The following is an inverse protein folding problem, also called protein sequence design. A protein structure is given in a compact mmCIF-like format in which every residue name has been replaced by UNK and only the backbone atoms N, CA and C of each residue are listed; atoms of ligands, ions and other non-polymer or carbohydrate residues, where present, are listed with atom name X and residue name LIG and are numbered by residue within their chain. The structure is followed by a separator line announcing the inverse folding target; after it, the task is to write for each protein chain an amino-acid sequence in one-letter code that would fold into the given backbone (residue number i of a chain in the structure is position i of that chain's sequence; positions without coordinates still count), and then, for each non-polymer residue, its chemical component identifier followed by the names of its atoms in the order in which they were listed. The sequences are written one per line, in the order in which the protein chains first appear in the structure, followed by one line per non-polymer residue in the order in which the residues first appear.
data_IF_230751493233
#
_entry.id   IF_230751493233
#
_cell.length_a   1.000
_cell.length_b   1.000
_cell.length_c   1.000
_cell.angle_alpha   90.00
_cell.angle_beta   90.00
_cell.angle_gamma   90.00
#
_symmetry.space_group_name_H-M   'P 1'
#
loop_
_entity.id
_entity.type
_entity.pdbx_description
1 polymer ?
#
# COMPACT_ATOMS: atom_id res chain seq x y z
N UNK A 1 -1.56 21.04 24.24
CA UNK A 1 -0.72 22.16 23.31
C UNK A 1 0.30 21.59 22.56
N UNK A 2 1.02 21.21 24.01
CA UNK A 2 2.65 20.43 22.94
C UNK A 2 2.39 19.16 21.85
N UNK A 3 1.40 18.23 22.09
CA UNK A 3 0.69 17.27 21.54
C UNK A 3 0.20 17.42 19.99
N UNK A 4 -0.62 18.66 20.19
CA UNK A 4 -0.92 18.92 18.68
C UNK A 4 0.42 19.90 17.70
N UNK A 5 0.85 20.18 18.41
CA UNK A 5 2.42 20.44 17.58
C UNK A 5 3.40 19.78 17.00
N UNK A 6 3.34 18.61 17.73
CA UNK A 6 3.82 17.36 17.30
C UNK A 6 3.35 16.69 16.21
N UNK A 7 1.85 16.56 16.49
CA UNK A 7 0.78 15.75 15.28
C UNK A 7 1.34 16.79 14.09
N UNK A 8 0.50 17.78 14.33
CA UNK A 8 1.33 19.10 13.00
C UNK A 8 2.44 18.64 12.37
N UNK A 9 3.44 18.51 13.25
CA UNK A 9 5.01 18.43 12.46
C UNK A 9 4.89 17.25 12.10
N UNK A 10 4.76 16.22 12.63
CA UNK A 10 4.48 14.85 11.94
C UNK A 10 3.83 14.66 10.54
N UNK A 11 2.47 14.99 10.81
CA UNK A 11 1.54 15.40 9.26
C UNK A 11 2.54 16.02 8.40
N UNK A 12 3.19 17.54 8.42
CA UNK A 12 4.13 18.05 7.84
C UNK A 12 5.21 17.05 7.43
N UNK A 13 6.10 16.60 7.65
CA UNK A 13 7.20 15.55 7.48
C UNK A 13 6.89 14.29 6.53
N UNK A 14 5.51 13.83 7.36
CA UNK A 14 4.76 12.64 5.89
C UNK A 14 4.81 13.23 4.32
N UNK A 15 4.18 14.72 4.44
CA UNK A 15 3.42 15.56 3.39
C UNK A 15 5.15 15.20 2.42
N UNK A 16 6.19 15.75 3.34
CA UNK A 16 7.53 15.91 2.63
C UNK A 16 7.86 14.81 1.95
N UNK A 17 7.95 13.55 2.77
CA UNK A 17 8.57 11.79 2.85
C UNK A 17 7.86 11.66 1.20
N UNK A 18 6.24 11.98 1.56
CA UNK A 18 5.46 11.10 0.28
C UNK A 18 6.07 11.89 -1.02
N UNK A 19 5.98 13.38 -1.16
CA UNK A 19 6.02 14.17 -2.10
C UNK A 19 8.19 13.91 -2.69
N UNK A 20 9.13 13.54 -1.53
CA UNK A 20 9.88 13.13 -2.35
C UNK A 20 9.92 12.13 -2.52
N UNK A 21 9.77 11.20 -2.00
CA UNK A 21 9.67 9.73 -2.59
C UNK A 21 9.23 9.83 -4.06
N UNK A 22 8.17 10.73 -4.37
CA UNK A 22 7.28 10.97 -5.35
C UNK A 22 8.56 11.98 -6.75
N UNK A 23 8.89 13.22 -5.99
CA UNK A 23 9.77 13.79 -6.94
C UNK A 23 11.67 13.10 -6.87
N UNK A 24 12.01 12.23 -6.14
CA UNK A 24 13.23 11.71 -6.26
C UNK A 24 13.84 11.40 -7.18
N UNK A 25 13.22 10.63 -8.28
CA UNK A 25 13.63 10.46 -9.91
C UNK A 25 13.58 11.62 -10.55
N UNK A 26 12.98 12.36 -10.25
CA UNK A 26 12.64 14.16 -10.80
C UNK A 26 14.13 14.71 -10.24
N UNK A 27 14.72 14.87 -9.38
CA UNK A 27 15.74 15.63 -9.16
C UNK A 27 16.90 14.57 -9.25
N UNK A 28 16.80 13.47 -9.38
CA UNK A 28 18.15 12.52 -10.19
C UNK A 28 18.37 12.99 -11.73
N UNK A 29 17.13 12.86 -12.31
CA UNK A 29 17.17 13.35 -14.12
C UNK A 29 18.02 15.11 -13.80
N UNK A 30 17.32 15.77 -12.94
CA UNK A 30 18.65 17.19 -12.88
C UNK A 30 19.82 17.14 -12.93
N UNK A 31 20.24 16.30 -11.65
CA UNK A 31 21.06 16.10 -11.24
C UNK A 31 22.15 15.13 -12.15
N UNK A 32 21.85 15.03 -13.07
CA UNK A 32 22.65 13.91 -14.02
C UNK A 32 22.54 14.74 -15.20
N UNK A 33 21.85 15.73 -15.78
CA UNK A 33 21.66 16.55 -16.35
C UNK A 33 22.87 17.79 -16.27
N UNK A 34 22.81 17.76 -15.09
CA UNK A 34 24.06 19.18 -14.77
C UNK A 34 24.97 18.68 -14.78
N UNK A 35 25.42 17.70 -14.50
CA UNK A 35 26.52 16.94 -14.70
C UNK A 35 26.84 16.59 -16.05
N UNK A 36 26.09 15.70 -16.94
CA UNK A 36 26.53 15.65 -18.54
C UNK A 36 26.86 17.48 -19.11
N UNK A 37 26.24 18.53 -18.93
CA UNK A 37 26.12 20.01 -18.88
C UNK A 37 27.64 20.34 -18.60
N UNK A 38 28.19 20.19 -17.08
CA UNK A 38 28.94 20.44 -16.81
C UNK A 38 30.56 19.66 -17.32
N UNK A 39 30.18 18.57 -17.79
CA UNK A 39 31.19 17.66 -18.56
C UNK A 39 31.55 18.48 -20.40
N UNK A 40 30.48 18.78 -20.71
CA UNK A 40 30.52 19.65 -21.98
C UNK A 40 31.08 20.51 -21.98
N UNK A 41 30.52 21.69 -20.80
CA UNK A 41 31.34 22.74 -20.69
C UNK A 41 32.51 22.64 -20.65
N UNK A 42 33.27 21.58 -20.13
CA UNK A 42 34.61 21.43 -19.65
C UNK A 42 35.99 20.76 -20.97
N UNK A 43 34.87 20.20 -21.59
CA UNK A 43 35.32 19.45 -22.90
C UNK A 43 35.26 19.88 -24.36
N UNK A 44 34.12 20.96 -24.14
CA UNK A 44 34.28 21.87 -25.62
C UNK A 44 34.33 23.27 -25.69
N UNK A 45 35.52 23.73 -25.78
CA UNK A 45 35.59 25.48 -25.86
C UNK A 45 35.26 25.79 -26.96
N UNK A 46 35.22 24.91 -28.26
CA UNK A 46 34.99 25.35 -29.76
C UNK A 46 34.96 24.72 -30.82
N UNK A 47 33.65 24.38 -31.22
CA UNK A 47 33.47 23.24 -32.34
C UNK A 47 33.09 24.44 -34.01
N UNK A 48 33.25 23.54 -35.09
CA UNK A 48 33.27 23.88 -36.46
C UNK A 48 31.93 23.75 -36.24
N UNK A 49 31.28 25.10 -37.17
CA UNK A 49 29.79 25.00 -37.95
C UNK A 49 29.34 23.81 -38.37
N UNK A 50 30.11 23.48 -38.98
CA UNK A 50 29.54 22.14 -39.72
C UNK A 50 29.57 21.24 -39.04
N UNK A 51 30.19 20.61 -37.82
CA UNK A 51 29.51 19.58 -36.93
C UNK A 51 28.17 19.58 -35.81
N UNK A 52 28.13 21.02 -35.70
CA UNK A 52 27.45 21.37 -34.99
C UNK A 52 25.83 21.69 -35.80
N UNK A 53 26.08 21.76 -36.84
CA UNK A 53 24.43 21.12 -37.65
C UNK A 53 24.19 20.07 -37.89
N UNK A 54 25.18 18.94 -38.04
CA UNK A 54 25.00 17.27 -37.82
C UNK A 54 24.61 17.16 -36.28
N UNK A 55 25.38 17.70 -35.39
CA UNK A 55 24.71 17.09 -34.13
C UNK A 55 22.71 17.77 -34.15
N UNK A 56 23.15 19.18 -34.02
CA UNK A 56 21.22 19.38 -33.72
C UNK A 56 20.32 18.89 -34.64
N UNK A 57 20.52 18.36 -35.82
CA UNK A 57 19.87 17.80 -36.74
C UNK A 57 19.43 16.29 -36.07
N UNK A 58 20.52 15.72 -35.72
CA UNK A 58 20.42 13.89 -35.34
C UNK A 58 19.65 14.12 -34.13
N UNK A 59 20.56 15.41 -32.96
CA UNK A 59 19.51 15.68 -31.78
C UNK A 59 18.28 15.16 -31.94
N UNK A 60 17.31 16.15 -33.06
CA UNK A 60 16.00 16.39 -33.48
C UNK A 60 15.66 15.20 -33.44
N UNK A 61 16.17 14.49 -34.67
CA UNK A 61 15.55 13.32 -34.90
C UNK A 61 15.53 12.38 -33.81
N UNK A 62 16.40 12.15 -32.96
CA UNK A 62 16.77 10.85 -31.93
C UNK A 62 15.68 11.17 -31.27
N UNK A 63 15.20 11.94 -30.79
CA UNK A 63 14.00 12.76 -29.46
C UNK A 63 12.63 12.73 -30.30
N UNK A 64 12.98 12.64 -31.89
CA UNK A 64 11.50 12.65 -32.41
C UNK A 64 10.90 11.15 -32.47
N UNK A 65 12.30 10.53 -32.33
CA UNK A 65 12.38 8.42 -33.19
C UNK A 65 11.58 8.21 -31.42
N UNK A 66 12.32 8.72 -30.22
CA UNK A 66 12.40 8.20 -28.97
C UNK A 66 11.18 8.57 -28.66
N UNK A 67 10.17 9.84 -28.42
CA UNK A 67 8.99 10.05 -28.33
C UNK A 67 8.13 9.37 -28.88
N UNK A 68 8.24 9.12 -30.29
CA UNK A 68 6.61 8.29 -31.12
C UNK A 68 7.39 7.03 -30.41
N UNK A 69 7.85 6.62 -30.69
CA UNK A 69 8.31 4.56 -29.75
C UNK A 69 8.03 4.65 -28.17
N UNK A 70 8.46 5.65 -27.13
CA UNK A 70 7.78 5.67 -25.92
C UNK A 70 6.21 5.66 -25.83
N UNK A 71 5.66 6.75 -26.65
CA UNK A 71 4.29 7.00 -26.58
C UNK A 71 3.48 6.02 -27.26
N UNK A 72 4.05 4.91 -29.03
CA UNK A 72 3.46 4.08 -28.99
C UNK A 72 3.14 3.17 -28.59
N UNK A 73 4.15 2.36 -27.28
CA UNK A 73 4.21 1.43 -26.84
C UNK A 73 3.09 1.57 -25.46
N UNK A 74 3.57 3.09 -24.89
CA UNK A 74 2.55 3.36 -24.26
C UNK A 74 0.87 3.40 -24.36
N UNK A 75 0.89 3.51 -26.16
CA UNK A 75 -0.71 3.26 -26.47
C UNK A 75 -0.88 1.80 -26.47
N UNK A 76 -0.50 1.00 -26.98
CA UNK A 76 -0.04 -0.37 -27.21
C UNK A 76 -1.27 -1.40 -25.81
N UNK A 77 -0.26 -0.82 -24.86
CA UNK A 77 0.23 -1.36 -23.57
C UNK A 77 -1.40 -0.80 -23.18
N UNK A 78 -1.88 0.22 -23.50
CA UNK A 78 -3.25 1.20 -23.23
C UNK A 78 -4.00 0.03 -23.51
N UNK A 79 -4.34 -0.26 -24.89
CA UNK A 79 -5.01 -0.72 -25.56
C UNK A 79 -5.32 -2.26 -25.02
N UNK A 80 -3.91 -2.66 -24.65
CA UNK A 80 -3.76 -4.41 -24.17
C UNK A 80 -4.81 -4.53 -22.84
N UNK A 81 -4.84 -3.11 -22.26
CA UNK A 81 -5.62 -3.24 -20.99
C UNK A 81 -6.95 -3.60 -20.87
N UNK A 82 -7.74 -3.03 -22.38
CA UNK A 82 -8.99 -2.78 -22.99
C UNK A 82 -10.15 -1.95 -21.76
N UNK A 83 -9.70 -0.99 -21.45
CA UNK A 83 -9.63 0.08 -20.76
C UNK A 83 -9.92 1.45 -21.47
N UNK A 84 -10.37 2.03 -22.52
CA UNK A 84 -10.39 3.57 -22.59
C UNK A 84 -10.42 4.37 -21.63
N UNK A 85 -10.79 4.35 -20.68
CA UNK A 85 -10.28 5.17 -18.98
C UNK A 85 -9.04 5.47 -18.74
N UNK A 86 -8.28 4.08 -18.98
CA UNK A 86 -6.92 4.02 -18.84
C UNK A 86 -6.37 5.31 -19.38
N UNK A 87 -6.13 4.98 -20.68
CA UNK A 87 -5.46 5.45 -21.29
C UNK A 87 -5.89 7.46 -21.19
N UNK A 88 -7.33 7.68 -20.93
CA UNK A 88 -7.44 8.86 -20.58
C UNK A 88 -6.26 9.56 -19.31
N UNK A 89 -6.56 8.78 -18.54
CA UNK A 89 -5.90 8.49 -16.96
C UNK A 89 -4.03 8.37 -17.22
N UNK A 90 -3.36 8.01 -18.56
CA UNK A 90 -2.00 7.70 -18.27
C UNK A 90 -1.59 8.95 -18.94
N UNK A 91 -2.74 9.82 -20.39
CA UNK A 91 -2.16 10.74 -21.19
C UNK A 91 -2.63 11.71 -20.99
N UNK A 92 -3.76 11.94 -19.99
CA UNK A 92 -4.02 13.64 -19.66
C UNK A 92 -3.39 13.61 -17.94
N UNK A 93 -2.29 12.79 -17.56
CA UNK A 93 -1.76 12.77 -16.85
C UNK A 93 -1.02 13.99 -16.82
N UNK A 94 -0.90 14.98 -16.04
CA UNK A 94 -0.20 16.75 -15.77
C UNK A 94 1.11 16.33 -15.80
N UNK A 95 1.87 15.05 -15.27
CA UNK A 95 3.43 14.92 -15.72
C UNK A 95 3.76 13.89 -17.30
N UNK A 96 2.68 13.71 -17.62
CA UNK A 96 2.86 13.55 -19.54
C UNK A 96 2.34 14.42 -20.25
N UNK A 97 1.36 15.24 -19.88
CA UNK A 97 1.59 16.24 -20.80
C UNK A 97 2.66 18.04 -20.82
N UNK A 98 3.31 17.20 -19.05
CA UNK A 98 4.83 18.45 -18.83
C UNK A 98 5.66 17.77 -19.81
N UNK A 99 6.07 15.99 -19.55
CA UNK A 99 6.68 16.16 -20.45
C UNK A 99 6.58 16.10 -22.28
N UNK A 100 5.42 15.80 -22.64
CA UNK A 100 5.29 15.74 -23.96
C UNK A 100 5.42 17.49 -24.44
N UNK A 101 5.07 18.28 -23.76
CA UNK A 101 5.59 19.88 -23.95
C UNK A 101 7.38 19.93 -24.03
N UNK A 102 7.91 19.39 -23.22
CA UNK A 102 9.32 19.70 -22.65
C UNK A 102 10.01 18.50 -23.81
N UNK A 103 9.54 17.68 -24.50
CA UNK A 103 10.17 16.78 -25.92
C UNK A 103 9.62 17.71 -27.21
N UNK A 104 8.91 18.09 -26.98
CA UNK A 104 7.97 19.09 -27.90
C UNK A 104 9.28 20.26 -28.51
N UNK A 105 9.61 20.90 -27.12
CA UNK A 105 10.67 21.96 -27.39
C UNK A 105 12.03 21.55 -27.28
N UNK A 106 12.43 20.19 -26.83
CA UNK A 106 13.92 19.42 -27.08
C UNK A 106 13.33 19.32 -28.53
N UNK A 107 12.75 18.75 -29.34
CA UNK A 107 12.88 18.85 -30.50
C UNK A 107 12.62 20.15 -31.48
N UNK A 108 12.10 20.95 -31.04
CA UNK A 108 11.94 22.34 -32.05
C UNK A 108 13.30 22.78 -31.64
N UNK A 109 13.54 23.45 -30.38
CA UNK A 109 15.12 23.73 -30.24
C UNK A 109 16.17 23.93 -31.19
N UNK A 110 16.56 22.37 -30.87
CA UNK A 110 17.87 22.16 -31.66
C UNK A 110 17.59 22.68 -33.59
N UNK A 111 16.14 22.80 -33.91
CA UNK A 111 16.28 23.49 -35.37
C UNK A 111 16.45 25.01 -35.55
N UNK A 112 15.45 25.51 -34.62
CA UNK A 112 15.56 26.95 -34.34
C UNK A 112 16.81 27.75 -34.49
N UNK A 113 17.97 26.83 -33.17
CA UNK A 113 19.20 27.48 -33.33
C UNK A 113 20.12 26.94 -34.58
N UNK A 114 19.70 26.11 -35.54
CA UNK A 114 20.29 25.54 -36.46
C UNK A 114 19.86 26.73 -37.58
N UNK A 115 18.51 27.29 -37.95
CA UNK A 115 18.12 28.06 -38.07
C UNK A 115 18.52 29.84 -38.32
N UNK A 116 18.96 30.06 -36.89
CA UNK A 116 19.81 31.31 -35.97
C UNK A 116 20.90 31.67 -36.13
N UNK A 117 21.54 30.30 -36.71
CA UNK A 117 22.86 30.15 -35.71
C UNK A 117 23.79 30.83 -34.93
N UNK A 118 23.00 30.61 -34.13
CA UNK A 118 23.65 30.81 -32.20
C UNK A 118 23.97 29.44 -32.22
N UNK A 119 25.46 29.01 -32.82
CA UNK A 119 25.67 28.08 -32.78
C UNK A 119 26.83 27.66 -30.58
N UNK A 120 27.70 28.86 -30.58
CA UNK A 120 28.27 29.01 -29.59
C UNK A 120 27.65 28.28 -27.62
N UNK A 121 25.92 29.21 -28.09
CA UNK A 121 25.22 28.42 -26.65
C UNK A 121 24.38 27.42 -26.91
N UNK A 122 24.22 27.76 -28.28
CA UNK A 122 23.09 26.77 -28.68
C UNK A 122 23.10 25.44 -28.81
N UNK A 123 24.31 24.98 -29.49
CA UNK A 123 24.47 23.04 -29.32
C UNK A 123 24.49 22.52 -27.69
N UNK A 124 25.10 22.85 -26.75
CA UNK A 124 25.36 23.34 -25.28
C UNK A 124 23.99 22.85 -25.19
N UNK A 125 22.95 23.82 -25.46
CA UNK A 125 21.44 23.71 -24.48
C UNK A 125 21.10 22.91 -25.12
N UNK A 126 21.04 22.20 -26.48
CA UNK A 126 19.82 21.23 -27.33
C UNK A 126 20.56 20.27 -26.51
N UNK A 127 21.51 19.64 -26.29
CA UNK A 127 22.09 18.45 -25.61
C UNK A 127 22.10 18.44 -24.28
N UNK A 128 22.02 19.48 -23.61
CA UNK A 128 21.41 19.45 -22.26
C UNK A 128 19.98 19.20 -22.26
N UNK A 129 18.71 19.70 -22.77
CA UNK A 129 17.73 19.79 -23.45
C UNK A 129 17.24 17.86 -23.80
N UNK A 130 17.94 17.62 -24.29
CA UNK A 130 18.10 16.40 -25.09
C UNK A 130 18.38 15.41 -23.95
N UNK A 131 19.31 15.55 -23.16
CA UNK A 131 19.76 15.19 -21.96
C UNK A 131 18.73 14.90 -20.97
N UNK A 132 17.88 15.53 -20.23
CA UNK A 132 17.24 16.34 -19.66
C UNK A 132 16.25 15.61 -20.43
N UNK A 133 15.24 15.30 -21.61
CA UNK A 133 14.24 14.47 -22.67
C UNK A 133 14.70 13.11 -22.30
N UNK A 134 15.73 12.40 -22.70
CA UNK A 134 16.01 10.96 -22.50
C UNK A 134 15.40 10.94 -21.12
N UNK A 135 16.45 11.06 -20.15
CA UNK A 135 16.52 10.72 -18.50
C UNK A 135 15.24 11.09 -18.34
N UNK A 136 14.33 12.29 -18.29
CA UNK A 136 12.86 12.16 -18.17
C UNK A 136 11.71 10.84 -18.39
N UNK A 137 12.16 10.20 -19.01
CA UNK A 137 11.72 8.83 -19.41
C UNK A 137 11.60 7.85 -18.15
N UNK A 138 12.40 7.98 -17.71
CA UNK A 138 12.87 6.84 -15.96
C UNK A 138 11.54 7.45 -15.57
N UNK A 139 11.35 8.80 -14.80
CA UNK A 139 10.11 8.66 -13.80
C UNK A 139 8.67 9.16 -14.81
N UNK A 140 8.87 9.04 -15.89
CA UNK A 140 7.43 8.77 -16.67
C UNK A 140 7.34 7.48 -17.01
N UNK A 141 7.91 6.23 -17.19
CA UNK A 141 7.97 4.83 -17.32
C UNK A 141 7.61 4.65 -15.91
N UNK A 142 7.96 4.83 -15.03
CA UNK A 142 7.94 4.59 -13.45
C UNK A 142 6.45 4.90 -13.52
N UNK A 143 5.74 6.09 -13.75
CA UNK A 143 5.01 7.19 -13.38
C UNK A 143 3.52 5.96 -14.10
N UNK A 144 3.87 5.46 -15.32
CA UNK A 144 3.02 4.35 -16.48
C UNK A 144 3.02 2.93 -15.70
N UNK A 145 3.79 2.81 -15.63
CA UNK A 145 4.14 1.29 -14.80
C UNK A 145 3.18 1.07 -13.21
N UNK A 146 3.10 2.59 -12.87
CA UNK A 146 2.47 2.31 -11.57
C UNK A 146 1.26 2.39 -11.88
N UNK A 147 0.48 3.53 -12.66
CA UNK A 147 -0.68 3.38 -13.17
C UNK A 147 -1.51 2.12 -13.72
N UNK A 148 -0.61 1.36 -14.94
CA UNK A 148 -0.86 -0.04 -15.16
C UNK A 148 -1.14 -1.35 -13.78
N UNK A 149 0.19 -1.18 -13.01
CA UNK A 149 0.03 -2.08 -11.93
C UNK A 149 -1.36 -2.02 -10.60
N UNK A 150 -1.44 -0.48 -10.77
CA UNK A 150 -2.80 -0.46 -9.28
C UNK A 150 -3.68 0.32 -9.66
N UNK A 151 -3.97 0.77 -10.63
CA UNK A 151 -5.47 1.41 -10.75
C UNK A 151 -6.04 0.55 -11.96
N UNK A 152 -5.06 0.23 -13.00
CA UNK A 152 -6.13 -0.97 -13.99
C UNK A 152 -6.02 -2.28 -13.39
N UNK A 153 -4.95 -2.97 -12.83
CA UNK A 153 -4.60 -4.10 -12.09
C UNK A 153 -5.66 -4.75 -10.98
N UNK A 154 -5.54 -3.77 -10.13
CA UNK A 154 -6.46 -3.92 -8.97
C UNK A 154 -8.03 -4.04 -9.44
N UNK A 155 -8.12 -2.96 -10.39
CA UNK A 155 -9.75 -3.22 -11.00
C UNK A 155 -9.88 -4.57 -11.75
N UNK A 156 -9.13 -4.81 -12.47
CA UNK A 156 -9.53 -6.01 -13.42
C UNK A 156 -9.30 -7.07 -12.41
N UNK A 157 -8.24 -7.21 -11.47
CA UNK A 157 -8.50 -8.60 -10.40
C UNK A 157 -9.55 -8.44 -9.47
N UNK A 158 -10.29 -7.46 -9.40
CA UNK A 158 -11.37 -7.28 -8.52
C UNK A 158 -12.54 -7.66 -9.09
N UNK A 159 -12.75 -7.41 -10.44
CA UNK A 159 -13.78 -7.84 -11.64
C UNK A 159 -14.01 -9.10 -12.28
N UNK A 160 -12.99 -9.95 -12.18
CA UNK A 160 -12.52 -11.02 -12.69
C UNK A 160 -12.65 -12.48 -11.04
N UNK A 161 -12.01 -11.81 -10.31
CA UNK A 161 -12.61 -12.97 -8.95
C UNK A 161 -13.80 -12.29 -8.36
N UNK A 162 -14.56 -11.38 -8.59
CA UNK A 162 -15.81 -11.04 -8.42
C UNK A 162 -17.19 -11.73 -9.04
N UNK A 163 -16.71 -11.71 -10.92
CA UNK A 163 -17.01 -12.59 -11.51
C UNK A 163 -17.31 -14.17 -11.68
N UNK A 164 -16.05 -14.96 -10.93
CA UNK A 164 -15.94 -15.90 -10.49
C UNK A 164 -16.73 -16.52 -9.13
N UNK A 165 -17.00 -15.86 -8.57
CA UNK A 165 -17.84 -15.73 -6.94
C UNK A 165 -19.49 -15.85 -7.48
N UNK A 166 -19.69 -14.90 -8.33
CA UNK A 166 -21.12 -14.58 -8.79
C UNK A 166 -21.53 -16.03 -9.26
N UNK A 167 -20.18 -16.49 -10.39
CA UNK A 167 -20.81 -17.97 -10.62
C UNK A 167 -20.55 -18.88 -10.18
N UNK A 168 -20.86 -18.95 -8.97
CA UNK A 168 -20.12 -20.15 -7.97
C UNK A 168 -19.28 -20.81 -8.22
N UNK A 169 -18.33 -20.17 -9.71
CA UNK A 169 -17.21 -21.20 -9.76
C UNK A 169 -15.65 -20.46 -8.44
N UNK A 170 -15.17 -21.64 -8.07
CA UNK A 170 -13.39 -21.41 -7.71
C UNK A 170 -12.80 -20.47 -8.26
N UNK A 171 -12.86 -18.93 -7.61
CA UNK A 171 -11.93 -18.29 -8.33
C UNK A 171 -10.51 -18.56 -8.52
N UNK A 172 -9.75 -18.54 -9.62
CA UNK A 172 -8.15 -19.19 -9.24
C UNK A 172 -7.54 -18.14 -8.23
N UNK A 173 -7.06 -19.20 -7.38
CA UNK A 173 -6.61 -18.81 -6.13
C UNK A 173 -5.37 -17.47 -6.62
N UNK A 174 -4.66 -18.20 -7.20
CA UNK A 174 -3.75 -17.04 -8.29
C UNK A 174 -4.30 -15.98 -8.05
N UNK A 175 -5.33 -15.39 -8.17
CA UNK A 175 -5.82 -13.59 -8.40
C UNK A 175 -5.78 -13.21 -7.09
N UNK A 176 -6.16 -13.76 -5.97
CA UNK A 176 -6.15 -13.43 -4.91
C UNK A 176 -4.91 -13.31 -4.62
N UNK A 177 -4.22 -14.13 -4.67
CA UNK A 177 -2.69 -14.06 -4.49
C UNK A 177 -1.71 -12.77 -4.97
N UNK A 178 -2.02 -12.83 -6.50
CA UNK A 178 -1.66 -11.88 -7.15
C UNK A 178 -2.28 -10.33 -6.76
N UNK A 179 -3.14 -9.98 -6.05
CA UNK A 179 -3.89 -9.28 -5.42
C UNK A 179 -3.11 -9.30 -3.88
N UNK A 180 -2.77 -9.87 -3.18
CA UNK A 180 -2.11 -9.54 -1.70
C UNK A 180 -0.17 -9.34 -2.42
N UNK A 181 0.71 -9.68 -3.52
CA UNK A 181 1.44 -9.30 -3.78
C UNK A 181 1.40 -7.96 -4.42
N UNK A 182 0.42 -7.29 -5.07
CA UNK A 182 0.43 -6.03 -5.16
C UNK A 182 0.05 -5.42 -4.21
N UNK A 183 -0.45 -5.43 -2.71
CA UNK A 183 -0.49 -5.17 -1.79
C UNK A 183 0.81 -4.92 -1.01
N UNK A 184 1.23 -5.60 -1.32
CA UNK A 184 2.99 -6.17 -0.77
C UNK A 184 3.93 -5.33 -1.35
N UNK A 185 3.69 -5.16 -2.49
CA UNK A 185 4.38 -3.97 -3.18
C UNK A 185 4.06 -2.64 -2.85
N UNK A 186 2.41 -2.19 -2.94
CA UNK A 186 2.14 -0.88 -2.60
C UNK A 186 2.58 -0.44 -0.94
N UNK A 187 2.62 -1.72 -0.37
CA UNK A 187 3.57 -1.37 1.22
C UNK A 187 4.89 -0.93 1.00
N UNK A 188 5.71 -1.91 0.20
CA UNK A 188 7.33 -1.06 -0.65
C UNK A 188 7.39 -0.17 -0.83
N UNK A 189 6.32 0.62 -1.71
CA UNK A 189 6.65 1.67 -2.40
C UNK A 189 5.90 2.77 -1.10
N UNK A 190 5.44 2.73 -0.30
CA UNK A 190 4.90 3.57 1.03
C UNK A 190 3.54 3.89 0.25
N UNK A 191 2.66 3.45 -0.53
CA UNK A 191 1.79 3.84 -1.11
C UNK A 191 -0.35 3.42 -0.43
N UNK A 192 -0.08 4.41 0.55
CA UNK A 192 -1.41 4.05 1.67
C UNK A 192 -3.18 4.13 0.76
N UNK A 193 -2.95 5.30 -0.02
CA UNK A 193 -4.06 5.23 -0.87
C UNK A 193 -4.00 3.76 -1.78
N UNK A 194 -3.48 3.31 -2.29
CA UNK A 194 -3.43 1.77 -3.11
C UNK A 194 -3.77 0.75 -1.81
N UNK A 195 -3.46 0.89 -0.62
CA UNK A 195 -3.76 0.07 0.47
C UNK A 195 -4.73 -0.37 0.80
N UNK A 196 -5.34 1.12 0.58
CA UNK A 196 -6.83 1.85 1.34
C UNK A 196 -7.70 1.01 0.17
N UNK A 197 -7.33 1.00 -0.81
CA UNK A 197 -8.15 0.71 -2.11
C UNK A 197 -8.00 -1.37 -2.08
N UNK A 198 -6.97 -1.79 -2.07
CA UNK A 198 -6.72 -3.06 -2.07
C UNK A 198 -7.33 -4.01 -1.09
N UNK A 199 -7.49 -3.67 0.65
CA UNK A 199 -7.97 -3.64 1.78
C UNK A 199 -9.79 -3.58 1.12
N UNK A 200 -10.24 -2.15 0.90
CA UNK A 200 -11.40 -2.57 0.22
C UNK A 200 -11.96 -3.81 -0.76
N UNK A 201 -11.04 -3.46 -1.79
CA UNK A 201 -11.34 -5.00 -2.81
C UNK A 201 -11.35 -6.34 -2.53
N UNK A 202 -10.48 -6.46 -1.12
CA UNK A 202 -10.45 -7.79 -0.22
C UNK A 202 -11.58 -7.88 0.37
N UNK A 203 -12.07 -7.14 1.49
CA UNK A 203 -13.23 -7.07 1.84
C UNK A 203 -14.38 -7.67 1.47
N UNK A 204 -14.45 -6.45 0.05
CA UNK A 204 -15.74 -6.92 -0.31
C UNK A 204 -15.65 -8.15 -1.33
N UNK A 205 -14.89 -8.71 -1.82
CA UNK A 205 -14.30 -10.27 -1.73
C UNK A 205 -14.94 -11.04 -0.96
N UNK A 206 -14.06 -10.80 -0.02
CA UNK A 206 -14.14 -11.81 1.13
C UNK A 206 -15.74 -11.96 1.50
N UNK A 207 -16.84 -11.06 2.14
CA UNK A 207 -17.74 -10.84 2.18
C UNK A 207 -18.76 -11.72 0.96
N UNK A 208 -18.63 -11.26 -0.01
CA UNK A 208 -19.11 -11.99 -1.18
C UNK A 208 -19.05 -13.75 -1.13
N UNK A 209 -17.44 -13.59 -0.75
CA UNK A 209 -17.52 -15.22 -0.65
C UNK A 209 -17.94 -15.97 0.02
N UNK A 210 -17.78 -15.45 1.29
CA UNK A 210 -18.96 -15.75 2.53
C UNK A 210 -20.50 -15.78 2.27
N UNK A 211 -21.08 -15.24 2.05
CA UNK A 211 -22.19 -14.78 1.31
C UNK A 211 -22.45 -16.28 0.25
N UNK A 212 -21.66 -16.73 -0.64
CA UNK A 212 -21.96 -17.32 -1.49
C UNK A 212 -21.40 -18.96 -0.78
N UNK A 213 -20.81 -18.93 0.47
CA UNK A 213 -19.85 -20.05 1.09
C UNK A 213 -19.40 -20.65 0.46
N UNK A 214 -18.06 -19.80 -0.02
CA UNK A 214 -16.84 -20.46 -0.79
C UNK A 214 -16.19 -20.25 0.58
N UNK A 215 -15.80 -20.93 1.70
CA UNK A 215 -15.16 -20.62 3.00
C UNK A 215 -13.62 -20.65 2.53
N UNK A 216 -13.43 -21.64 1.68
CA UNK A 216 -11.53 -21.62 1.21
C UNK A 216 -11.39 -20.43 0.52
N UNK A 217 -12.15 -19.69 -0.17
CA UNK A 217 -11.86 -17.97 -0.96
C UNK A 217 -11.90 -17.41 0.48
N UNK A 218 -12.93 -17.52 0.90
CA UNK A 218 -12.81 -16.05 2.46
C UNK A 218 -11.45 -16.30 3.56
N UNK A 219 -11.19 -17.88 3.33
CA UNK A 219 -10.35 -17.97 4.51
C UNK A 219 -8.88 -17.51 3.71
N UNK A 220 -8.65 -17.55 2.36
CA UNK A 220 -7.14 -16.46 1.26
C UNK A 220 -7.26 -15.28 2.09
N UNK A 221 -8.85 -14.72 1.59
CA UNK A 221 -8.99 -13.22 1.53
C UNK A 221 -8.01 -13.00 3.61
N UNK A 222 -9.25 -13.46 3.97
CA UNK A 222 -8.32 -13.13 5.48
C UNK A 222 -7.01 -13.38 6.02
N UNK A 223 -6.18 -14.38 5.46
CA UNK A 223 -4.80 -14.25 5.43
C UNK A 223 -4.16 -13.25 4.48
N UNK A 224 -4.98 -13.01 3.60
CA UNK A 224 -4.16 -11.58 2.45
C UNK A 224 -4.49 -10.05 3.26
N UNK A 225 -5.51 -10.26 3.89
CA UNK A 225 -5.98 -8.67 4.49
C UNK A 225 -4.81 -9.15 5.77
N UNK A 226 -4.69 -10.18 7.02
CA UNK A 226 -3.72 -10.20 7.64
C UNK A 226 -2.62 -9.88 7.79
N UNK A 227 -1.77 -10.35 6.28
CA UNK A 227 -0.99 -10.01 5.76
C UNK A 227 -0.29 -8.68 5.55
N UNK A 228 -0.99 -7.94 5.01
CA UNK A 228 -1.29 -6.51 4.20
C UNK A 228 -1.42 -5.84 5.71
N UNK A 229 -1.90 -6.14 6.63
CA UNK A 229 -2.65 -5.54 7.74
C UNK A 229 -0.95 -5.78 8.62
N UNK A 230 -0.21 -6.34 8.81
CA UNK A 230 0.84 -6.87 10.02
C UNK A 230 2.12 -5.93 8.99
N UNK A 231 2.00 -6.11 7.64
CA UNK A 231 3.35 -5.41 6.96
C UNK A 231 3.14 -3.81 7.17
N UNK A 232 1.68 -3.25 6.92
CA UNK A 232 1.02 -1.98 6.89
C UNK A 232 1.41 -1.46 8.50
N UNK A 233 0.92 -2.08 9.48
CA UNK A 233 1.59 -1.29 10.86
C UNK A 233 3.12 -1.57 10.99
N UNK A 234 3.77 -3.17 10.54
CA UNK A 234 5.52 -2.36 10.17
C UNK A 234 5.92 -1.37 9.76
N UNK A 235 5.10 -1.37 8.61
CA UNK A 235 5.88 0.00 7.87
C UNK A 235 5.12 1.55 8.65
N UNK A 236 4.56 1.18 9.65
CA UNK A 236 4.09 2.82 10.42
C UNK A 236 2.95 3.60 9.66
N UNK A 237 2.26 2.42 8.50
CA UNK A 237 0.96 3.25 7.66
C UNK A 237 -0.14 4.05 8.75
N UNK A 238 -0.83 5.17 8.12
CA UNK A 238 -1.75 5.43 8.87
C UNK A 238 -2.90 4.44 9.36
N UNK A 239 -3.42 5.23 10.20
CA UNK A 239 -4.74 4.94 10.65
C UNK A 239 -5.80 4.01 9.69
N UNK A 240 -5.87 5.00 8.59
CA UNK A 240 -6.83 4.68 7.64
C UNK A 240 -6.28 3.59 6.53
N UNK A 241 -5.58 3.24 6.21
CA UNK A 241 -5.18 2.15 5.28
C UNK A 241 -5.16 0.71 6.21
N UNK A 242 -4.32 0.75 7.58
CA UNK A 242 -4.72 -0.15 8.84
C UNK A 242 -5.86 -0.25 8.90
N UNK A 243 -6.77 0.07 9.90
CA UNK A 243 -7.97 0.78 9.83
C UNK A 243 -9.15 -0.15 8.78
N UNK A 244 -8.92 0.22 7.35
CA UNK A 244 -9.53 -0.63 6.39
C UNK A 244 -9.25 -1.77 6.27
N UNK A 245 -8.36 -2.51 6.69
CA UNK A 245 -8.20 -4.07 6.83
C UNK A 245 -8.79 -4.68 7.94
N UNK A 246 -8.52 -3.81 9.11
CA UNK A 246 -9.22 -4.65 10.25
C UNK A 246 -10.72 -4.29 10.14
N UNK A 247 -11.76 -3.88 10.05
CA UNK A 247 -12.47 -3.23 9.55
C UNK A 247 -12.86 -4.54 8.44
N UNK A 248 -12.52 -4.85 7.39
CA UNK A 248 -12.41 -5.62 6.30
C UNK A 248 -12.75 -7.07 7.39
N UNK A 249 -11.42 -7.02 8.16
CA UNK A 249 -11.91 -8.49 9.16
C UNK A 249 -12.82 -8.79 9.65
N UNK A 250 -13.77 -7.76 10.32
CA UNK A 250 -14.49 -7.65 10.92
C UNK A 250 -15.93 -7.96 10.34
N UNK A 251 -15.58 -7.12 8.84
CA UNK A 251 -16.90 -7.47 7.90
C UNK A 251 -17.14 -8.84 7.61
N UNK A 252 -16.01 -9.83 6.99
CA UNK A 252 -15.78 -10.95 6.59
C UNK A 252 -16.51 -11.81 7.81
N UNK A 253 -15.73 -11.79 9.28
CA UNK A 253 -16.31 -12.34 10.74
C UNK A 253 -17.94 -12.31 10.51
N UNK A 254 -18.14 -11.18 10.45
CA UNK A 254 -19.82 -10.38 10.63
C UNK A 254 -21.07 -11.40 9.36
N UNK A 255 -20.37 -11.22 7.95
CA UNK A 255 -20.97 -12.06 7.05
C UNK A 255 -20.78 -13.55 7.31
N UNK A 256 -19.87 -14.08 7.59
CA UNK A 256 -19.93 -15.23 7.82
C UNK A 256 -20.64 -16.11 8.48
N UNK A 257 -20.72 -15.27 10.01
CA UNK A 257 -21.19 -16.01 11.16
C UNK A 257 -22.97 -15.86 10.47
N UNK A 258 -23.05 -15.03 9.84
CA UNK A 258 -24.97 -14.93 9.20
C UNK A 258 -25.38 -16.16 8.56
N UNK A 259 -24.59 -16.28 7.47
CA UNK A 259 -24.64 -16.60 6.27
C UNK A 259 -24.42 -18.21 5.88
N UNK A 260 -23.49 -18.42 7.35
CA UNK A 260 -23.09 -20.31 7.23
C UNK A 260 -23.58 -21.04 8.70
N UNK A 261 -24.94 -21.50 8.07
CA UNK A 261 -26.14 -22.05 9.19
C UNK A 261 -25.47 -23.71 9.58
N UNK A 262 -25.12 -24.45 7.76
CA UNK A 262 -24.38 -25.79 7.86
C UNK A 262 -23.75 -26.39 8.18
N UNK A 263 -22.74 -26.00 8.47
CA UNK A 263 -21.32 -25.95 8.59
C UNK A 263 -20.46 -26.22 9.57
N UNK A 264 -20.67 -25.90 10.63
CA UNK A 264 -19.86 -25.66 12.13
C UNK A 264 -18.50 -25.50 12.12
N UNK A 265 -17.47 -26.74 11.52
CA UNK A 265 -16.30 -26.45 11.04
C UNK A 265 -15.77 -25.84 10.12
N UNK A 266 -15.89 -24.97 9.16
CA UNK A 266 -15.61 -24.17 8.13
C UNK A 266 -15.98 -22.76 8.85
N UNK A 267 -17.06 -22.54 9.65
CA UNK A 267 -17.71 -21.42 10.14
C UNK A 267 -16.18 -20.71 11.14
N UNK A 268 -16.22 -21.66 11.98
CA UNK A 268 -15.17 -21.60 13.33
C UNK A 268 -13.95 -21.79 12.41
N UNK A 269 -13.14 -22.38 11.37
CA UNK A 269 -11.96 -21.97 10.93
C UNK A 269 -11.89 -20.66 10.55
N UNK A 270 -13.06 -19.92 9.55
CA UNK A 270 -12.80 -18.58 9.39
C UNK A 270 -12.95 -17.76 10.10
N UNK A 271 -13.65 -17.77 11.34
CA UNK A 271 -13.86 -17.23 12.34
C UNK A 271 -12.51 -16.95 13.35
N UNK A 272 -11.79 -18.31 13.60
CA UNK A 272 -10.66 -18.41 14.07
C UNK A 272 -9.63 -17.59 13.60
N UNK A 273 -9.64 -17.70 12.35
CA UNK A 273 -8.29 -16.69 11.57
C UNK A 273 -7.86 -15.61 11.37
N UNK A 274 -9.64 -15.17 11.53
CA UNK A 274 -10.22 -13.39 11.71
C UNK A 274 -9.56 -13.33 13.27
N UNK A 275 -9.96 -13.55 13.66
CA UNK A 275 -9.81 -13.48 15.25
C UNK A 275 -8.14 -13.35 15.44
N UNK A 276 -7.46 -14.37 14.77
CA UNK A 276 -6.11 -14.50 15.07
C UNK A 276 -5.38 -13.15 13.98
N UNK A 277 -6.16 -12.81 13.02
CA UNK A 277 -5.58 -11.55 12.55
C UNK A 277 -5.58 -10.53 12.80
N UNK A 278 -6.91 -10.06 13.36
CA UNK A 278 -6.94 -8.88 14.23
C UNK A 278 -6.01 -9.06 15.47
N UNK A 279 -5.58 -10.21 16.36
CA UNK A 279 -4.82 -9.87 17.35
C UNK A 279 -3.18 -9.69 17.18
N UNK A 280 -2.95 -10.61 16.03
CA UNK A 280 -1.57 -10.16 15.38
C UNK A 280 -1.58 -8.65 15.16
N UNK A 281 -2.63 -8.39 14.14
CA UNK A 281 -2.43 -6.83 14.24
C UNK A 281 -2.43 -5.65 15.12
N UNK A 282 -3.29 -6.33 16.35
CA UNK A 282 -3.43 -5.58 17.28
C UNK A 282 -1.70 -5.55 18.34
N UNK A 283 -1.47 -6.54 18.48
CA UNK A 283 -0.01 -6.64 19.30
C UNK A 283 0.93 -5.90 18.72
N UNK A 284 1.12 -6.41 17.23
CA UNK A 284 2.14 -5.23 16.29
C UNK A 284 1.59 -4.14 16.28
N UNK A 285 0.33 -3.42 16.46
CA UNK A 285 0.42 -2.06 16.91
C UNK A 285 0.41 -1.74 18.01
N UNK A 286 0.48 -2.34 18.81
CA UNK A 286 1.20 -1.89 20.00
C UNK A 286 2.49 -1.67 20.27
N UNK A 287 3.25 -2.81 20.02
CA UNK A 287 4.71 -2.47 18.99
C UNK A 287 4.83 -1.01 19.43
N UNK A 288 4.14 -0.52 18.13
CA UNK A 288 4.38 0.41 17.38
C UNK A 288 3.68 1.48 17.86
N UNK A 289 3.06 1.27 18.82
CA UNK A 289 2.54 2.65 19.69
C UNK A 289 1.19 2.96 18.75
N UNK A 290 0.54 2.58 17.89
CA UNK A 290 -0.47 2.61 17.35
C UNK A 290 -1.68 2.53 17.84
N UNK A 291 -2.44 3.64 18.84
CA UNK A 291 -3.09 3.42 19.58
C UNK A 291 -4.62 3.04 18.85
N UNK A 292 -4.80 3.97 18.02
CA UNK A 292 -6.34 4.16 17.20
C UNK A 292 -6.64 2.67 16.78
N UNK A 293 -5.71 2.13 16.10
CA UNK A 293 -5.32 0.75 15.98
C UNK A 293 -5.89 -0.05 16.52
N UNK A 294 -5.03 -0.10 18.03
CA UNK A 294 -5.30 -1.41 18.85
C UNK A 294 -6.85 -0.85 19.46
N UNK A 295 -7.18 0.15 19.50
CA UNK A 295 -8.09 0.36 20.15
C UNK A 295 -9.79 0.05 19.00
N UNK A 296 -9.48 -0.13 17.91
CA UNK A 296 -10.01 -0.78 16.63
C UNK A 296 -10.56 -2.43 17.02
N UNK A 297 -9.10 -3.02 16.74
CA UNK A 297 -8.78 -4.12 17.13
C UNK A 297 -9.49 -4.61 18.52
N UNK A 298 -9.13 -4.26 19.41
CA UNK A 298 -9.84 -4.30 20.91
C UNK A 298 -11.45 -4.40 20.33
N UNK A 299 -12.76 -3.48 19.88
CA UNK A 299 -13.70 -3.55 19.62
C UNK A 299 -14.10 -4.48 18.55
N UNK A 300 -13.13 -4.69 17.94
CA UNK A 300 -13.57 -5.96 16.68
C UNK A 300 -13.61 -7.06 17.39
N UNK A 301 -12.51 -7.77 18.26
CA UNK A 301 -12.38 -8.81 18.99
C UNK A 301 -13.74 -8.90 19.90
N UNK A 302 -13.83 -8.34 20.66
CA UNK A 302 -14.85 -7.99 21.45
C UNK A 302 -16.06 -8.44 20.59
N UNK A 303 -16.55 -7.56 19.54
CA UNK A 303 -17.67 -7.85 19.08
C UNK A 303 -17.83 -9.16 18.29
N UNK A 304 -16.74 -9.47 17.46
CA UNK A 304 -16.48 -11.15 16.85
C UNK A 304 -16.64 -11.91 17.46
N UNK A 305 -16.06 -12.09 18.91
CA UNK A 305 -16.04 -13.04 20.46
C UNK A 305 -17.40 -13.15 20.98
N UNK A 306 -18.28 -11.47 20.81
CA UNK A 306 -19.49 -12.00 21.65
C UNK A 306 -20.75 -12.54 20.27
N UNK A 307 -20.43 -12.41 19.23
CA UNK A 307 -21.36 -13.18 17.95
C UNK A 307 -20.98 -14.27 17.82
N UNK A 308 -19.66 -15.01 17.99
CA UNK A 308 -19.49 -16.05 17.78
C UNK A 308 -19.28 -17.01 18.95
N UNK A 309 -19.12 -16.45 20.21
CA UNK A 309 -18.77 -17.35 21.65
C UNK A 309 -17.37 -17.65 21.33
N UNK A 310 -16.94 -17.17 20.57
CA UNK A 310 -15.38 -17.97 20.34
C UNK A 310 -14.20 -17.45 21.34
N UNK A 311 -13.25 -18.79 21.88
CA UNK A 311 -12.44 -18.55 23.04
C UNK A 311 -11.54 -17.59 22.66
N UNK A 312 -10.87 -17.62 21.10
CA UNK A 312 -9.69 -17.12 20.29
C UNK A 312 -10.25 -15.35 20.87
N UNK A 313 -10.90 -14.65 20.60
CA UNK A 313 -11.42 -13.62 20.81
C UNK A 313 -10.93 -13.26 21.67
N UNK A 314 -11.09 -13.60 23.31
CA UNK A 314 -10.72 -13.66 24.63
C UNK A 314 -8.76 -13.83 24.89
N UNK A 315 -8.53 -15.04 24.10
CA UNK A 315 -6.92 -14.91 24.16
C UNK A 315 -6.33 -13.86 23.44
N UNK A 316 -7.38 -13.38 22.04
CA UNK A 316 -6.85 -12.19 21.33
C UNK A 316 -6.55 -10.82 22.15
N UNK A 317 -8.07 -10.69 22.98
CA UNK A 317 -7.55 -9.64 24.00
C UNK A 317 -6.64 -9.73 24.78
N UNK A 318 -6.38 -10.80 25.52
CA UNK A 318 -5.58 -10.73 26.28
C UNK A 318 -3.80 -10.44 25.42
N UNK A 319 -3.74 -11.38 24.64
CA UNK A 319 -2.23 -11.14 24.16
C UNK A 319 -2.06 -9.56 23.98
N UNK A 320 -3.03 -8.70 23.77
CA UNK A 320 -3.02 -7.40 23.30
C UNK A 320 -2.71 -6.29 24.70
N UNK A 321 -3.97 -6.91 25.56
CA UNK A 321 -3.70 -6.46 26.71
C UNK A 321 -2.23 -6.42 27.37
N UNK A 322 -1.61 -7.69 27.62
CA UNK A 322 -0.30 -7.76 28.00
C UNK A 322 0.69 -6.93 26.97
N UNK A 323 0.65 -6.64 25.78
CA UNK A 323 1.32 -5.77 24.78
C UNK A 323 0.97 -4.72 24.95
N UNK A 324 -0.19 -4.48 25.17
CA UNK A 324 -0.15 -2.51 25.86
C UNK A 324 0.21 -2.10 27.09
N UNK A 325 0.53 -3.11 27.72
CA UNK A 325 1.02 -2.77 29.45
C UNK A 325 2.78 -3.06 28.97
N UNK A 326 3.37 -3.64 27.96
CA UNK A 326 4.85 -3.64 27.45
C UNK A 326 5.28 -2.47 26.83
N UNK A 327 4.42 -2.18 25.95
CA UNK A 327 4.67 -1.12 25.41
C UNK A 327 4.20 -0.01 25.19
N UNK A 328 3.39 0.37 25.93
CA UNK A 328 2.52 1.58 25.84
C UNK A 328 1.76 1.31 27.71
N UNK A 329 2.47 1.50 28.77
CA UNK A 329 2.38 1.82 29.78
C UNK A 329 1.64 3.57 30.31
N UNK A 330 0.20 2.52 31.42
CA UNK A 330 -0.02 3.59 32.00
C UNK A 330 -1.05 4.38 30.70
N UNK A 331 -1.75 3.83 29.94
CA UNK A 331 -2.40 4.37 28.64
C UNK A 331 -3.71 4.08 28.70
N UNK A 332 -5.09 5.08 28.20
CA UNK A 332 -6.74 4.77 28.09
C UNK A 332 -6.69 3.81 27.22
N UNK A 333 -5.77 2.76 26.72
CA UNK A 333 -6.21 2.42 25.65
C UNK A 333 -6.00 0.83 26.72
N UNK A 334 -5.58 0.51 27.88
CA UNK A 334 -5.54 -0.61 28.77
C UNK A 334 -7.07 -0.48 29.61
N UNK A 335 -7.45 0.55 29.71
CA UNK A 335 -8.86 0.47 30.65
C UNK A 335 -9.96 0.08 29.16
N UNK A 336 -9.55 0.31 28.06
CA UNK A 336 -10.60 -0.16 26.69
C UNK A 336 -10.37 -2.03 27.15
N UNK A 337 -9.00 -2.47 26.76
CA UNK A 337 -9.50 -3.66 26.62
C UNK A 337 -9.55 -4.36 27.84
N UNK A 338 -9.33 -3.90 28.97
CA UNK A 338 -9.89 -4.52 30.76
C UNK A 338 -11.51 -4.92 29.95
N UNK A 339 -11.52 -3.19 30.22
CA UNK A 339 -13.32 -3.47 29.89
C UNK A 339 -14.19 -4.49 29.03
N UNK A 340 -13.46 -4.44 27.59
CA UNK A 340 -13.74 -5.14 26.81
C UNK A 340 -13.65 -7.05 26.89
N UNK A 341 -12.85 -7.39 27.79
CA UNK A 341 -11.96 -8.83 28.73
C UNK A 341 -13.32 -8.77 29.38
N UNK A 342 -13.54 -8.06 30.59
CA UNK A 342 -14.54 -8.50 31.49
C UNK A 342 -15.81 -8.63 30.47
N UNK A 343 -16.19 -7.53 29.39
CA UNK A 343 -17.68 -8.27 28.61
C UNK A 343 -17.77 -9.28 28.18
N UNK A 344 -16.44 -9.82 27.55
CA UNK A 344 -15.99 -11.31 27.13
C UNK A 344 -16.14 -12.26 28.20
N UNK A 345 -15.68 -12.20 28.82
CA UNK A 345 -15.91 -13.19 30.27
C UNK A 345 -16.90 -13.37 30.86
N UNK A 346 -18.08 -12.44 30.85
CA UNK A 346 -19.56 -12.67 31.17
C UNK A 346 -20.06 -13.54 29.96
N UNK A 347 -20.05 -13.64 28.48
CA UNK A 347 -20.34 -14.54 28.09
C UNK A 347 -19.81 -15.90 27.57
N UNK A 348 -18.24 -15.80 27.74
CA UNK A 348 -17.43 -17.19 27.48
C UNK A 348 -17.02 -17.79 28.68
N UNK A 349 -17.95 -18.68 28.86
CA UNK A 349 -17.94 -19.41 30.78
C UNK A 349 -16.47 -20.63 30.53
N UNK A 350 -15.76 -20.40 31.22
CA UNK A 350 -14.85 -21.31 31.85
C UNK A 350 -12.95 -20.47 32.05
N UNK A 351 -12.17 -21.90 32.04
CA UNK A 351 -10.98 -21.69 32.69
C UNK A 351 -10.29 -21.42 31.97
N UNK A 352 -10.10 -20.30 31.43
CA UNK A 352 -9.37 -19.51 29.66
C UNK A 352 -8.18 -18.58 30.17
N UNK A 353 -8.01 -18.55 31.54
CA UNK A 353 -6.63 -17.95 31.85
C UNK A 353 -5.13 -18.57 31.17
N UNK A 354 -5.52 -19.31 32.13
CA UNK A 354 -4.19 -20.70 31.86
C UNK A 354 -4.08 -20.82 30.21
N UNK A 355 -5.48 -21.11 29.27
CA UNK A 355 -5.01 -20.94 28.17
C UNK A 355 -4.26 -20.18 27.27
N UNK A 356 -4.83 -18.73 27.58
CA UNK A 356 -4.61 -17.21 27.54
C UNK A 356 -3.23 -17.00 27.30
N UNK A 357 -2.68 -17.18 28.65
CA UNK A 357 -1.18 -17.57 28.56
C UNK A 357 -0.36 -18.47 27.93
N UNK A 358 -0.81 -19.14 27.91
CA UNK A 358 -0.01 -20.42 27.25
C UNK A 358 -0.18 -19.97 25.77
N UNK A 359 -1.72 -19.66 24.96
CA UNK A 359 -0.80 -19.53 23.67
C UNK A 359 -0.84 -17.97 23.41
N UNK A 360 -0.52 -17.17 24.46
CA UNK A 360 0.18 -15.75 23.93
C UNK A 360 1.76 -16.00 23.69
N UNK A 361 2.24 -16.83 24.72
CA UNK A 361 3.75 -17.12 24.66
C UNK A 361 4.04 -17.97 23.70
N UNK A 362 2.86 -19.07 23.00
CA UNK A 362 3.80 -19.56 21.95
C UNK A 362 3.74 -18.98 21.05
N UNK A 363 2.16 -18.18 20.92
CA UNK A 363 1.99 -17.44 19.60
C UNK A 363 2.97 -16.32 19.13
N UNK A 364 3.41 -15.60 20.21
CA UNK A 364 4.29 -14.41 20.48
C UNK A 364 5.36 -14.62 21.16
N UNK A 365 6.46 -15.66 20.57
CA UNK A 365 7.89 -15.88 21.66
C UNK A 365 9.05 -15.01 21.65
N UNK A 366 9.14 -14.26 20.58
CA UNK A 366 10.18 -13.13 20.36
C UNK A 366 9.42 -11.64 21.11
N UNK A 367 8.65 -11.48 21.15
CA UNK A 367 7.65 -10.30 22.26
C UNK A 367 8.12 -10.34 23.55
N UNK A 368 8.48 -11.47 24.08
CA UNK A 368 8.39 -11.84 25.69
C UNK A 368 7.43 -11.16 26.66
N UNK A 369 6.51 -11.75 26.75
CA UNK A 369 5.03 -10.86 26.83
C UNK A 369 5.21 -11.68 28.59
N UNK A 370 5.89 -12.50 29.07
CA UNK A 370 6.00 -13.23 30.13
C UNK A 370 5.49 -12.22 31.36
N UNK A 371 5.92 -11.35 32.22
CA UNK A 371 5.86 -10.50 32.90
C UNK A 371 5.55 -9.16 32.87
N UNK A 372 4.86 -8.61 31.33
CA UNK A 372 3.86 -8.04 30.87
C UNK A 372 2.49 -8.60 31.27
N UNK A 373 2.50 -9.95 30.65
CA UNK A 373 1.02 -10.76 30.90
C UNK A 373 0.76 -11.18 32.41
N UNK A 374 1.71 -10.95 33.41
CA UNK A 374 1.38 -11.44 34.61
C UNK A 374 1.02 -9.96 35.32
N UNK A 375 2.00 -8.76 34.79
CA UNK A 375 1.63 -7.32 35.19
C UNK A 375 0.02 -6.57 34.62
N UNK A 376 -0.45 -7.27 33.83
CA UNK A 376 -1.74 -7.09 32.91
C UNK A 376 -3.29 -7.72 33.72
N UNK A 377 -2.34 -9.64 34.08
CA UNK A 377 -2.82 -9.47 35.01
C UNK A 377 -3.72 -8.95 36.30
N UNK A 378 -2.89 -8.55 37.06
CA UNK A 378 -2.38 -7.73 38.18
C UNK A 378 -3.42 -6.55 37.80
N UNK A 379 -3.44 -5.81 37.06
CA UNK A 379 -4.46 -5.18 36.78
C UNK A 379 -5.55 -4.88 36.33
N UNK A 380 -5.96 -5.92 35.35
CA UNK A 380 -7.22 -6.47 35.48
C UNK A 380 -8.14 -6.95 36.73
N UNK A 381 -7.70 -7.43 37.81
CA UNK A 381 -8.09 -7.85 38.92
C UNK A 381 -8.36 -6.86 39.77
N UNK A 382 -7.54 -5.86 40.03
CA UNK A 382 -7.68 -4.37 40.96
C UNK A 382 -9.42 -3.88 39.59
#
# INVERSE_FOLDING_TARGET
MKEQAKEKVNKLVERFRYKWIKYKYWIYCIILTSAVISIIYYVHPNECPENARYILSAISQGLAAILALVFTITLVVAQMTRRYTAMDKIIFRRETKFLMIFFGIGIIAPLLVLEFGFWKWGVPLSIAIASFCVFSLLPFLKGVNSVLKYDIGIVNLDEEIMEAIELGRKPRLSKIRELNEVGESAIKESREDVISLISRVLSRVGMKSAEKKLWYVTLQVVYALKNIGLKSVENGFKYNSTRGIVDGLKFIARKTLKEIEVSGDFKDAVIVEVLKGLSDIGVKAAEKGLEAIIKDVAGHLTYVGRESGNKEALIGLWCLGAAVTKYIPGYVVEVIVIRNIKELEEIISGDWLQLAERCCMDYYPDLDLKDAFEEFKRINNR
#
